data_IF_564332063100
#
_entry.id   IF_564332063100
#
_cell.length_a   1.000
_cell.length_b   1.000
_cell.length_c   1.000
_cell.angle_alpha   90.00
_cell.angle_beta   90.00
_cell.angle_gamma   90.00
#
_symmetry.space_group_name_H-M   'P 1'
#
loop_
_entity.id
_entity.type
_entity.pdbx_description
1 polymer ?
#
# COMPACT_ATOMS: atom_id res chain seq x y z
N UNK A 1 -19.51 -2.08 42.29
CA UNK A 1 -18.55 -2.84 41.49
C UNK A 1 -19.15 -4.58 41.05
N UNK A 2 -19.89 -5.14 42.62
CA UNK A 2 -20.37 -6.42 42.30
C UNK A 2 -21.14 -7.01 41.35
N UNK A 3 -22.24 -5.13 40.97
CA UNK A 3 -23.34 -5.51 40.14
C UNK A 3 -23.23 -5.32 38.81
N UNK A 4 -21.97 -4.95 38.46
CA UNK A 4 -22.00 -5.13 37.24
C UNK A 4 -20.64 -6.19 36.67
N UNK A 5 -20.22 -6.51 37.57
CA UNK A 5 -19.81 -8.35 37.14
C UNK A 5 -20.77 -9.05 37.14
N UNK A 6 -22.10 -9.24 38.10
CA UNK A 6 -23.34 -10.00 38.15
C UNK A 6 -24.00 -9.80 36.48
N UNK A 7 -23.92 -8.70 35.96
CA UNK A 7 -24.86 -8.15 34.99
C UNK A 7 -24.20 -8.84 33.64
N UNK A 8 -22.76 -8.49 33.70
CA UNK A 8 -22.10 -8.74 33.00
C UNK A 8 -22.10 -10.77 32.18
N UNK A 9 -22.12 -11.46 33.71
CA UNK A 9 -22.21 -13.03 33.72
C UNK A 9 -23.80 -13.26 33.45
N UNK A 10 -24.30 -12.25 33.70
CA UNK A 10 -26.14 -13.11 33.69
C UNK A 10 -25.79 -12.53 32.14
N UNK A 11 -25.51 -11.48 31.37
CA UNK A 11 -25.64 -11.41 29.68
C UNK A 11 -25.12 -12.62 28.99
N UNK A 12 -23.91 -12.63 29.55
CA UNK A 12 -23.14 -13.92 29.02
C UNK A 12 -23.80 -15.06 28.96
N UNK A 13 -24.40 -15.58 30.34
CA UNK A 13 -25.26 -16.56 30.14
C UNK A 13 -26.66 -16.47 29.53
N UNK A 14 -27.55 -15.79 29.22
CA UNK A 14 -28.36 -15.45 28.05
C UNK A 14 -28.43 -15.81 27.13
N UNK A 15 -27.08 -14.92 26.55
CA UNK A 15 -26.43 -15.62 25.16
C UNK A 15 -25.94 -17.03 24.54
N UNK A 16 -25.56 -17.59 25.65
CA UNK A 16 -25.47 -18.88 25.40
C UNK A 16 -26.59 -19.79 25.55
N UNK A 17 -27.85 -19.40 26.23
CA UNK A 17 -28.82 -19.74 25.94
C UNK A 17 -29.67 -19.78 24.55
N UNK A 18 -29.34 -19.11 23.67
CA UNK A 18 -30.05 -18.93 22.37
C UNK A 18 -29.34 -18.47 21.43
N UNK A 19 -27.97 -19.81 21.39
CA UNK A 19 -26.97 -20.17 20.52
C UNK A 19 -27.26 -19.19 18.93
N UNK A 20 -28.32 -19.80 18.54
CA UNK A 20 -28.63 -19.17 17.30
C UNK A 20 -29.01 -17.52 16.78
N UNK A 21 -29.35 -16.80 17.27
CA UNK A 21 -29.53 -15.49 18.03
C UNK A 21 -28.74 -14.83 18.09
N UNK A 22 -27.70 -15.37 18.92
CA UNK A 22 -26.07 -15.09 19.45
C UNK A 22 -25.22 -14.63 18.45
N UNK A 23 -25.71 -15.60 17.32
CA UNK A 23 -24.46 -15.68 16.25
C UNK A 23 -24.98 -14.99 15.28
N UNK A 24 -25.89 -15.00 15.34
CA UNK A 24 -26.63 -14.08 14.23
C UNK A 24 -26.47 -12.24 14.55
N UNK A 25 -26.77 -11.89 15.75
CA UNK A 25 -26.70 -10.91 16.28
C UNK A 25 -25.03 -10.37 16.66
N UNK A 26 -23.98 -11.59 16.39
CA UNK A 26 -22.47 -11.22 16.40
C UNK A 26 -22.40 -11.18 14.80
N UNK A 27 -22.54 -11.63 14.00
CA UNK A 27 -22.15 -11.67 12.76
C UNK A 27 -22.56 -10.55 12.17
N UNK A 28 -23.79 -9.84 12.43
CA UNK A 28 -24.11 -8.80 11.95
C UNK A 28 -23.64 -7.84 12.44
N UNK A 29 -23.05 -7.63 13.46
CA UNK A 29 -22.77 -6.47 14.17
C UNK A 29 -20.47 -6.60 13.62
N UNK A 30 -20.08 -7.85 13.56
CA UNK A 30 -18.66 -8.02 13.01
C UNK A 30 -18.97 -7.63 11.43
N UNK A 31 -19.86 -7.53 10.82
CA UNK A 31 -20.17 -7.36 9.26
C UNK A 31 -20.60 -5.57 9.33
N UNK A 32 -21.05 -5.32 10.11
CA UNK A 32 -21.09 -3.84 9.84
C UNK A 32 -19.90 -2.96 10.23
N UNK A 33 -19.72 -3.28 11.36
CA UNK A 33 -18.01 -2.88 11.87
C UNK A 33 -17.21 -3.20 10.99
N UNK A 34 -16.55 -4.51 10.50
CA UNK A 34 -16.14 -4.44 9.75
C UNK A 34 -16.18 -4.13 8.44
N UNK A 35 -17.03 -3.87 7.92
CA UNK A 35 -17.46 -3.00 6.40
C UNK A 35 -17.16 -1.58 6.53
N UNK A 36 -17.76 -0.83 7.71
CA UNK A 36 -17.25 0.51 7.52
C UNK A 36 -16.00 0.76 8.40
N UNK A 37 -15.30 -0.27 8.87
CA UNK A 37 -14.21 0.18 9.10
C UNK A 37 -12.73 0.16 7.90
N UNK A 38 -13.78 -0.74 7.12
CA UNK A 38 -12.64 -1.34 5.61
C UNK A 38 -12.68 0.07 4.96
N UNK A 39 -13.74 0.02 4.75
CA UNK A 39 -13.98 1.27 3.95
C UNK A 39 -13.66 3.31 4.31
N UNK A 40 -13.47 3.03 5.73
CA UNK A 40 -12.49 4.20 6.14
C UNK A 40 -11.43 3.79 6.02
N UNK A 41 -10.90 2.77 6.15
CA UNK A 41 -9.73 2.27 6.12
C UNK A 41 -8.73 2.59 4.61
N UNK A 42 -9.19 2.15 3.75
CA UNK A 42 -9.34 2.19 2.39
C UNK A 42 -9.27 3.92 2.11
N UNK A 43 -10.21 4.62 2.62
CA UNK A 43 -10.52 5.93 2.14
C UNK A 43 -9.39 6.84 2.83
N UNK A 44 -9.20 6.65 4.36
CA UNK A 44 -8.08 6.90 4.81
C UNK A 44 -6.62 7.10 3.98
N UNK A 45 -6.70 5.62 3.80
CA UNK A 45 -5.24 5.75 2.96
C UNK A 45 -5.04 6.20 1.80
N UNK A 46 -6.28 6.52 0.88
CA UNK A 46 -6.01 6.78 -0.56
C UNK A 46 -5.99 8.12 -0.84
N UNK A 47 -7.15 8.96 0.71
CA UNK A 47 -7.59 10.56 0.62
C UNK A 47 -7.15 11.21 1.33
N UNK A 48 -6.82 10.34 2.85
CA UNK A 48 -6.38 11.55 3.37
C UNK A 48 -5.21 11.55 4.17
N UNK A 49 -3.89 10.00 3.80
CA UNK A 49 -2.69 10.12 3.96
C UNK A 49 -2.35 9.89 1.92
N UNK A 50 -2.50 11.08 1.40
CA UNK A 50 -2.17 11.14 -0.24
C UNK A 50 -0.91 11.33 -0.64
N UNK A 51 -0.22 10.07 -1.54
CA UNK A 51 1.44 10.03 -1.56
C UNK A 51 1.95 11.69 -1.18
N UNK A 52 2.65 11.70 -0.57
CA UNK A 52 3.42 13.08 -0.32
C UNK A 52 4.19 13.78 -1.83
N UNK A 53 3.53 13.10 -2.94
CA UNK A 53 4.23 14.20 -4.10
C UNK A 53 3.23 15.44 -4.40
N UNK A 54 4.18 16.42 -5.23
CA UNK A 54 3.84 17.40 -5.22
C UNK A 54 2.29 17.48 -5.84
N UNK A 55 2.14 16.66 -6.96
CA UNK A 55 1.30 16.56 -8.26
C UNK A 55 0.27 15.42 -8.47
N UNK A 56 -0.15 14.49 -7.33
CA UNK A 56 -0.46 12.96 -7.34
C UNK A 56 -1.52 12.80 -9.09
N UNK A 57 -1.78 13.92 -9.30
CA UNK A 57 -2.97 13.07 -10.33
C UNK A 57 -2.35 13.38 -11.78
N UNK A 58 -0.80 13.81 -11.41
CA UNK A 58 0.00 13.67 -12.91
C UNK A 58 0.99 12.37 -12.74
N UNK A 59 1.16 11.90 -11.72
CA UNK A 59 2.07 11.18 -11.61
C UNK A 59 1.56 10.17 -12.51
N UNK A 60 2.19 9.14 -13.52
CA UNK A 60 2.70 7.90 -13.86
C UNK A 60 3.21 7.22 -13.76
N UNK A 61 2.83 5.58 -13.74
CA UNK A 61 4.09 4.44 -14.23
C UNK A 61 4.18 4.54 -15.28
N UNK A 62 5.37 4.11 -15.98
CA UNK A 62 5.83 3.51 -17.33
C UNK A 62 6.64 2.10 -17.16
N UNK A 63 5.41 1.63 -17.93
CA UNK A 63 5.66 0.02 -17.69
C UNK A 63 5.69 -0.48 -19.29
N UNK A 64 6.95 -1.63 -19.44
CA UNK A 64 6.37 -2.24 -20.95
C UNK A 64 5.78 -3.62 -20.77
N UNK A 65 5.06 -3.97 -21.90
CA UNK A 65 4.25 -4.89 -21.81
C UNK A 65 4.45 -5.68 -22.75
N UNK A 66 5.09 -7.26 -22.50
CA UNK A 66 5.23 -8.32 -23.14
C UNK A 66 3.78 -9.60 -23.36
N UNK A 67 2.88 -9.44 -24.26
CA UNK A 67 1.95 -9.90 -24.85
C UNK A 67 2.04 -11.84 -25.42
N UNK A 68 3.50 -11.92 -25.51
CA UNK A 68 3.99 -13.25 -25.69
C UNK A 68 4.47 -13.84 -24.49
N UNK A 69 5.01 -13.10 -23.63
CA UNK A 69 5.93 -13.64 -22.71
C UNK A 69 5.28 -14.53 -21.56
N UNK A 70 4.44 -13.37 -20.91
CA UNK A 70 3.58 -13.58 -19.98
C UNK A 70 3.99 -13.87 -18.19
N UNK A 71 5.55 -13.47 -18.29
CA UNK A 71 6.27 -13.53 -17.37
C UNK A 71 6.40 -12.10 -16.80
N UNK A 72 6.24 -11.72 -15.47
CA UNK A 72 6.29 -10.40 -14.73
C UNK A 72 4.99 -10.37 -13.45
N UNK A 73 5.42 -9.71 -12.70
CA UNK A 73 4.81 -9.97 -11.10
C UNK A 73 3.33 -9.00 -11.00
N UNK A 74 2.92 -8.81 -12.44
CA UNK A 74 0.96 -8.50 -12.12
C UNK A 74 -0.04 -9.94 -12.86
N UNK A 75 -0.52 -10.42 -11.61
CA UNK A 75 -1.49 -11.07 -12.10
C UNK A 75 -3.03 -10.54 -12.02
N UNK A 76 -3.37 -9.62 -13.41
CA UNK A 76 -4.52 -8.63 -13.15
C UNK A 76 -4.89 -8.70 -14.55
N UNK A 77 -4.26 -8.38 -15.34
CA UNK A 77 -4.24 -7.83 -17.10
C UNK A 77 -3.92 -8.76 -17.85
N UNK A 78 -4.50 -9.05 -19.17
CA UNK A 78 -4.02 -9.62 -20.55
C UNK A 78 -2.29 -9.52 -20.82
N UNK A 79 -1.77 -8.63 -20.29
CA UNK A 79 -0.86 -8.00 -20.59
C UNK A 79 -0.08 -7.95 -18.89
N UNK A 80 1.36 -8.85 -19.26
CA UNK A 80 1.79 -8.89 -17.64
C UNK A 80 3.24 -7.65 -18.23
N UNK A 81 2.86 -6.53 -16.93
CA UNK A 81 3.49 -5.54 -17.13
C UNK A 81 5.25 -6.10 -16.60
N UNK A 82 6.00 -5.36 -17.35
CA UNK A 82 7.57 -5.92 -17.26
C UNK A 82 8.06 -4.73 -16.52
N UNK A 83 9.41 -4.72 -15.60
CA UNK A 83 9.87 -3.60 -15.05
C UNK A 83 10.62 -3.19 -16.54
N UNK A 84 11.04 -1.89 -16.69
CA UNK A 84 11.44 -1.20 -17.44
C UNK A 84 12.97 -1.51 -17.69
N UNK A 85 14.00 -2.17 -18.71
CA UNK A 85 15.52 -1.95 -18.47
C UNK A 85 15.81 -0.11 -17.86
N UNK A 86 17.53 -0.27 -17.45
CA UNK A 86 17.54 0.89 -17.25
C UNK A 86 17.93 1.42 -18.57
N UNK A 87 18.92 1.31 -19.57
CA UNK A 87 18.69 1.86 -20.41
C UNK A 87 17.76 2.01 -21.43
N UNK A 88 16.76 1.54 -21.19
CA UNK A 88 15.18 1.73 -22.45
C UNK A 88 14.58 3.19 -21.51
N UNK A 89 15.29 2.75 -19.73
CA UNK A 89 14.12 4.51 -19.29
C UNK A 89 15.56 5.40 -20.17
N UNK A 90 16.79 5.73 -19.70
CA UNK A 90 17.59 6.53 -20.47
C UNK A 90 17.01 7.13 -21.90
N UNK A 91 16.81 6.20 -22.63
CA UNK A 91 16.17 6.44 -23.91
C UNK A 91 14.64 7.26 -24.05
N UNK A 92 13.90 6.60 -23.14
CA UNK A 92 12.92 7.66 -23.00
C UNK A 92 13.12 8.67 -21.92
N UNK A 93 13.60 8.81 -21.47
CA UNK A 93 13.76 10.16 -20.64
C UNK A 93 14.71 11.24 -21.55
N UNK A 94 15.78 10.85 -22.13
CA UNK A 94 16.47 11.68 -23.36
C UNK A 94 15.09 12.38 -24.45
N UNK A 95 14.50 11.39 -25.11
CA UNK A 95 13.64 11.43 -26.32
C UNK A 95 12.17 11.90 -25.62
N UNK A 96 11.60 11.84 -24.43
CA UNK A 96 10.68 12.55 -23.72
C UNK A 96 10.23 14.13 -24.06
N UNK A 97 9.01 14.04 -24.61
CA UNK A 97 8.66 15.31 -24.85
C UNK A 97 7.09 15.71 -24.32
N UNK A 98 6.23 14.92 -23.52
CA UNK A 98 5.28 14.61 -22.83
C UNK A 98 5.36 15.20 -21.56
N UNK A 99 6.11 14.33 -20.35
CA UNK A 99 6.07 14.33 -19.50
C UNK A 99 7.42 15.71 -18.47
N UNK A 100 6.81 16.16 -17.74
CA UNK A 100 7.86 17.46 -17.25
C UNK A 100 9.18 16.77 -16.60
N UNK A 101 9.47 15.20 -16.14
CA UNK A 101 10.13 14.66 -15.60
C UNK A 101 10.17 13.52 -16.00
N UNK A 102 11.05 12.61 -15.48
CA UNK A 102 10.87 10.53 -15.65
C UNK A 102 12.04 10.42 -14.56
N UNK A 103 11.52 9.71 -13.72
CA UNK A 103 12.39 8.98 -12.47
C UNK A 103 12.20 7.62 -12.77
N UNK A 104 13.54 6.90 -12.39
CA UNK A 104 13.44 5.30 -11.71
C UNK A 104 13.42 4.87 -10.62
N UNK A 105 12.69 4.25 -10.19
CA UNK A 105 12.98 3.68 -8.54
C UNK A 105 13.14 1.86 -8.92
N UNK A 106 13.73 1.29 -8.13
CA UNK A 106 14.06 -0.22 -7.88
C UNK A 106 13.97 -0.63 -5.98
N UNK A 107 13.42 -1.38 -5.70
CA UNK A 107 13.30 -2.26 -4.57
C UNK A 107 14.56 -2.72 -4.01
N UNK A 108 15.13 -2.45 -3.58
CA UNK A 108 16.32 -3.11 -3.51
C UNK A 108 16.14 -3.55 -1.74
N UNK A 109 16.49 -4.77 -1.31
CA UNK A 109 16.54 -5.34 0.29
C UNK A 109 17.97 -4.58 0.29
N UNK A 110 18.15 -3.58 1.46
CA UNK A 110 19.44 -3.49 2.43
C UNK A 110 19.27 -3.70 3.74
N UNK A 111 20.68 -4.15 4.06
CA UNK A 111 20.95 -4.60 5.47
C UNK A 111 21.30 -3.62 6.75
N UNK A 112 20.61 -3.04 7.06
CA UNK A 112 21.26 -1.92 7.90
C UNK A 112 21.63 -2.37 9.47
N UNK A 113 22.96 -1.70 9.57
CA UNK A 113 23.75 -2.68 10.40
C UNK A 113 24.08 -1.16 11.71
N UNK A 114 23.31 0.03 11.72
CA UNK A 114 23.35 1.48 12.81
C UNK A 114 23.26 1.07 13.90
N UNK A 115 22.40 -0.18 14.42
CA UNK A 115 21.85 -0.84 15.50
C UNK A 115 22.29 -2.07 16.06
N UNK A 116 22.32 -2.55 17.18
CA UNK A 116 22.68 -3.45 18.00
C UNK A 116 22.68 -4.80 17.03
N UNK A 117 21.97 -4.38 16.43
CA UNK A 117 21.29 -6.22 15.69
C UNK A 117 21.73 -5.81 14.03
N UNK A 118 22.35 -6.13 13.27
CA UNK A 118 21.66 -6.26 11.96
C UNK A 118 20.32 -6.51 11.70
N UNK A 119 19.57 -5.76 10.94
CA UNK A 119 18.14 -5.89 10.32
C UNK A 119 17.78 -5.59 8.73
N UNK A 120 17.18 -6.71 8.34
CA UNK A 120 17.10 -5.99 6.37
C UNK A 120 15.76 -5.00 6.65
N UNK A 121 15.99 -4.07 5.61
CA UNK A 121 14.86 -3.37 5.73
C UNK A 121 14.82 -3.37 3.82
N UNK A 122 13.27 -2.81 3.57
CA UNK A 122 13.19 -2.70 2.44
C UNK A 122 13.69 -0.97 1.67
N UNK A 123 14.43 -0.70 1.14
CA UNK A 123 15.07 0.61 0.71
C UNK A 123 14.66 0.24 -0.86
N UNK A 124 14.55 1.57 -1.50
CA UNK A 124 14.84 1.89 -2.60
C UNK A 124 15.54 2.53 -3.34
N UNK A 125 16.08 2.49 -4.46
CA UNK A 125 17.66 2.61 -4.99
C UNK A 125 16.64 3.76 -6.26
N UNK A 126 16.95 4.81 -6.35
CA UNK A 126 16.20 6.08 -7.17
C UNK A 126 17.33 6.97 -7.90
N UNK A 127 16.74 7.38 -8.80
CA UNK A 127 17.48 8.44 -10.11
C UNK A 127 17.97 9.66 -9.55
N UNK A 128 18.79 10.04 -9.54
CA UNK A 128 19.53 11.36 -8.90
C UNK A 128 18.15 12.63 -8.79
N UNK A 129 17.34 12.73 -10.13
CA UNK A 129 16.62 13.90 -10.14
C UNK A 129 14.97 13.24 -9.05
N UNK A 130 15.19 12.26 -9.12
CA UNK A 130 14.01 11.88 -8.11
C UNK A 130 13.19 12.55 -7.15
N UNK A 131 13.53 13.44 -6.36
CA UNK A 131 13.03 13.98 -5.38
C UNK A 131 12.22 15.53 -6.17
N UNK A 132 13.34 15.86 -6.81
CA UNK A 132 12.99 17.39 -7.60
C UNK A 132 11.68 16.75 -8.99
N UNK A 133 11.65 15.84 -9.55
CA UNK A 133 10.31 15.30 -9.98
C UNK A 133 9.10 14.93 -9.61
N UNK A 134 9.40 14.68 -7.90
CA UNK A 134 8.03 14.28 -7.13
C UNK A 134 7.79 15.39 -6.35
N UNK A 135 8.72 16.68 -6.70
CA UNK A 135 8.70 17.99 -5.58
C UNK A 135 8.67 17.55 -3.90
N UNK A 136 9.63 16.37 -4.13
CA UNK A 136 9.86 16.30 -2.43
C UNK A 136 10.86 16.69 -2.24
N UNK A 137 11.17 16.60 -0.70
CA UNK A 137 12.18 17.54 -0.11
C UNK A 137 13.30 15.97 0.84
N UNK A 138 14.38 16.02 0.49
CA UNK A 138 15.48 14.96 1.21
C UNK A 138 15.55 14.77 2.26
N UNK A 139 15.53 14.39 3.45
CA UNK A 139 15.32 14.06 5.09
C UNK A 139 16.87 14.44 5.24
N UNK A 140 17.56 13.94 4.45
CA UNK A 140 19.27 14.51 4.52
C UNK A 140 19.45 14.95 3.59
N UNK A 141 20.74 15.32 2.64
CA UNK A 141 20.49 15.78 1.91
C UNK A 141 21.54 14.84 0.73
#
# INVERSE_FOLDING_TARGET
>A
MENFWQDIRHGARVLRKSPSFSVVAVLSLALGIGANTTIFTVVNAILLHPLPVKDISQVVELDTIDTKTHLGFANATNATKLGLSFSNFQDYQKQNEVFTGATCIIATPLTWSGGVEPRQVTGQLVSANYFDVLGLQPAAG
#
